data_IF_794123516205
#
_entry.id   IF_794123516205
#
_cell.length_a   1.000
_cell.length_b   1.000
_cell.length_c   1.000
_cell.angle_alpha   90.00
_cell.angle_beta   90.00
_cell.angle_gamma   90.00
#
_symmetry.space_group_name_H-M   'P 1'
#
loop_
_entity.id
_entity.type
_entity.pdbx_description
1 polymer ?
#
# COMPACT_ATOMS: atom_id res chain seq x y z
N UNK A 1 -23.07 -7.74 -22.43
CA UNK A 1 -23.02 -7.13 -21.32
C UNK A 1 -23.20 -5.62 -21.24
N UNK A 2 -24.58 -5.10 -20.53
CA UNK A 2 -25.33 -3.59 -20.88
C UNK A 2 -24.35 -2.95 -20.32
N UNK A 3 -24.95 -1.53 -20.84
CA UNK A 3 -24.47 -0.22 -20.72
C UNK A 3 -24.57 0.50 -18.88
N UNK A 4 -25.41 -0.08 -18.72
CA UNK A 4 -25.84 -0.66 -16.86
C UNK A 4 -24.24 -0.63 -15.93
N UNK A 5 -23.51 -2.01 -16.48
CA UNK A 5 -22.68 -2.40 -16.18
C UNK A 5 -20.88 -1.83 -16.39
N UNK A 6 -21.31 -1.14 -17.70
CA UNK A 6 -20.06 -0.40 -18.01
C UNK A 6 -20.21 0.96 -17.29
N UNK A 7 -21.05 1.69 -17.01
CA UNK A 7 -21.56 2.85 -16.46
C UNK A 7 -20.84 3.00 -15.01
N UNK A 8 -21.54 0.99 -14.16
CA UNK A 8 -20.83 0.69 -12.56
C UNK A 8 -19.33 1.05 -12.57
N UNK A 9 -18.54 -0.20 -13.52
CA UNK A 9 -16.96 -0.20 -13.49
C UNK A 9 -15.91 1.27 -13.93
N UNK A 10 -16.54 1.77 -14.66
CA UNK A 10 -16.13 3.25 -14.96
C UNK A 10 -16.27 4.35 -13.67
N UNK A 11 -17.54 4.32 -12.86
CA UNK A 11 -17.21 4.94 -11.82
C UNK A 11 -16.51 4.45 -10.94
N UNK A 12 -16.56 3.39 -10.40
CA UNK A 12 -15.40 2.32 -9.70
C UNK A 12 -14.30 2.78 -9.98
N UNK A 13 -13.71 2.52 -10.97
CA UNK A 13 -12.72 2.95 -11.42
C UNK A 13 -11.94 4.42 -10.81
N UNK A 14 -12.98 5.42 -11.37
CA UNK A 14 -12.54 6.51 -10.53
C UNK A 14 -12.56 7.26 -9.20
N UNK A 15 -13.02 6.49 -8.63
CA UNK A 15 -12.89 6.14 -6.47
C UNK A 15 -12.24 5.70 -6.92
N UNK A 16 -11.37 4.78 -7.38
CA UNK A 16 -10.09 4.33 -6.81
C UNK A 16 -8.95 5.08 -7.33
N UNK A 17 -9.03 6.00 -8.37
CA UNK A 17 -8.07 6.96 -8.91
C UNK A 17 -8.19 8.50 -8.16
N UNK A 18 -9.10 8.31 -7.57
CA UNK A 18 -9.24 9.45 -6.59
C UNK A 18 -8.75 9.16 -5.42
N UNK A 19 -8.91 8.07 -4.54
CA UNK A 19 -8.41 7.28 -3.42
C UNK A 19 -7.11 7.17 -3.69
N UNK A 20 -6.45 7.00 -4.32
CA UNK A 20 -4.58 6.67 -4.52
C UNK A 20 -3.98 8.14 -4.85
N UNK A 21 -4.84 8.87 -5.70
CA UNK A 21 -4.17 9.78 -5.84
C UNK A 21 -4.29 11.01 -4.85
N UNK A 22 -5.44 11.09 -3.99
CA UNK A 22 -5.33 11.84 -2.70
C UNK A 22 -4.93 11.22 -1.66
N UNK A 23 -4.35 9.91 -1.65
CA UNK A 23 -3.30 9.10 -0.78
C UNK A 23 -1.94 9.68 -1.33
N UNK A 24 -1.52 9.41 -1.91
CA UNK A 24 -0.46 10.13 -2.53
C UNK A 24 -0.29 11.56 -2.42
N UNK A 25 -0.81 12.22 -2.87
CA UNK A 25 -1.03 13.68 -2.42
C UNK A 25 -0.91 14.30 -0.68
N UNK A 26 -1.76 13.47 0.09
CA UNK A 26 -1.16 13.15 1.46
C UNK A 26 0.45 12.81 1.70
N UNK A 27 0.83 12.17 1.21
CA UNK A 27 2.42 11.20 0.87
C UNK A 27 3.04 12.46 0.32
N UNK A 28 3.36 13.32 -0.32
CA UNK A 28 3.68 13.98 -1.18
C UNK A 28 4.26 15.71 0.15
N UNK A 29 3.02 15.67 0.97
CA UNK A 29 3.00 16.80 1.73
C UNK A 29 3.92 16.12 3.10
N UNK A 30 4.22 15.22 3.35
CA UNK A 30 5.42 14.61 4.67
C UNK A 30 6.69 14.80 4.12
N UNK A 31 7.61 15.20 5.26
CA UNK A 31 9.05 14.89 4.50
C UNK A 31 9.48 13.52 5.11
N UNK A 32 10.71 13.10 4.38
CA UNK A 32 11.22 12.23 4.60
C UNK A 32 11.39 10.78 5.61
N UNK A 33 11.48 11.66 6.61
CA UNK A 33 11.80 11.37 7.72
C UNK A 33 9.91 10.50 8.64
N UNK A 34 9.05 11.26 8.09
CA UNK A 34 7.77 10.77 8.50
C UNK A 34 7.53 9.78 7.35
N UNK A 35 8.38 9.47 6.16
CA UNK A 35 7.74 8.77 5.11
C UNK A 35 9.09 7.41 5.69
N UNK A 36 9.65 7.54 6.18
CA UNK A 36 10.67 6.70 6.58
C UNK A 36 9.54 5.42 7.98
N UNK A 37 8.80 6.50 8.81
CA UNK A 37 7.74 5.80 9.66
C UNK A 37 6.95 5.01 8.35
N UNK A 38 6.35 5.44 7.62
CA UNK A 38 5.54 5.07 6.74
C UNK A 38 6.06 3.43 6.28
N UNK A 39 7.22 4.28 5.03
CA UNK A 39 7.75 2.78 5.41
C UNK A 39 7.90 2.00 6.06
N UNK A 40 8.05 1.80 6.95
CA UNK A 40 9.04 0.56 8.21
C UNK A 40 7.64 0.30 8.13
N UNK A 41 6.55 1.07 8.53
CA UNK A 41 5.25 0.09 8.88
C UNK A 41 4.60 -0.50 7.73
N UNK A 42 5.32 -0.44 6.73
CA UNK A 42 4.50 -0.95 5.05
C UNK A 42 4.82 -1.98 5.51
N UNK A 43 6.47 -2.35 5.01
CA UNK A 43 7.02 -3.27 4.74
C UNK A 43 6.81 -4.09 6.45
N UNK A 44 6.77 -4.00 7.99
CA UNK A 44 6.52 -4.47 8.84
C UNK A 44 4.95 -5.43 8.71
N UNK A 45 3.81 -4.86 7.86
CA UNK A 45 2.52 -5.18 7.43
C UNK A 45 2.54 -6.21 6.50
N UNK A 46 3.79 -5.87 5.16
CA UNK A 46 3.93 -6.90 3.80
C UNK A 46 4.33 -8.28 4.90
N UNK A 47 5.11 -8.38 6.13
CA UNK A 47 5.80 -9.29 6.03
C UNK A 47 4.90 -10.18 7.27
N UNK A 48 4.16 -9.33 7.74
CA UNK A 48 2.88 -10.09 8.61
C UNK A 48 1.61 -10.54 7.85
N UNK A 49 1.54 -9.94 6.89
CA UNK A 49 0.62 -10.41 5.80
C UNK A 49 0.93 -11.29 4.88
N UNK A 50 2.21 -11.28 4.44
CA UNK A 50 2.94 -12.35 3.71
C UNK A 50 3.06 -14.08 4.53
N UNK A 51 3.08 -14.12 5.81
CA UNK A 51 3.64 -14.72 7.06
C UNK A 51 1.87 -15.17 6.90
N UNK A 52 0.87 -14.34 6.88
CA UNK A 52 -0.29 -15.16 7.02
C UNK A 52 -1.21 -15.15 5.75
N UNK A 53 -0.21 -15.61 4.58
CA UNK A 53 -0.90 -16.10 3.41
C UNK A 53 -1.10 -15.24 2.31
N UNK A 54 -0.80 -14.06 2.47
CA UNK A 54 -1.14 -13.18 1.10
C UNK A 54 -0.10 -12.96 0.18
N UNK A 55 -0.08 -13.00 -1.08
CA UNK A 55 0.48 -12.45 -1.86
C UNK A 55 0.19 -11.07 -2.35
N UNK A 56 1.77 -10.00 -2.00
CA UNK A 56 2.00 -8.77 -2.07
C UNK A 56 2.87 -7.80 -2.44
N UNK A 57 3.78 -8.39 -2.59
CA UNK A 57 5.22 -8.14 -3.81
C UNK A 57 4.77 -8.13 -5.19
N UNK A 58 4.13 -9.17 -5.98
CA UNK A 58 3.47 -9.06 -6.86
C UNK A 58 2.03 -9.00 -7.61
N UNK A 59 1.44 -7.83 -7.54
CA UNK A 59 -0.34 -7.63 -7.30
C UNK A 59 -0.77 -7.91 -8.80
N UNK A 60 -0.49 -8.26 -9.54
CA UNK A 60 -0.74 -9.08 -10.97
C UNK A 60 -0.64 -10.77 -10.72
N UNK A 61 -0.04 -11.54 -10.03
CA UNK A 61 0.02 -12.96 -9.82
C UNK A 61 -1.11 -13.08 -8.44
N UNK A 62 -0.91 -12.01 -7.38
CA UNK A 62 -1.35 -12.26 -6.10
C UNK A 62 -2.81 -11.89 -6.59
N UNK A 63 -3.52 -10.98 -7.85
CA UNK A 63 -4.78 -11.20 -7.88
C UNK A 63 -5.50 -12.30 -8.70
N UNK A 64 -4.72 -12.63 -9.29
CA UNK A 64 -5.06 -14.49 -10.35
C UNK A 64 -5.01 -15.17 -9.16
N UNK A 65 -4.39 -15.24 -7.83
CA UNK A 65 -4.61 -16.47 -6.76
C UNK A 65 -5.88 -16.27 -6.18
N UNK A 66 -5.62 -14.70 -5.50
CA UNK A 66 -6.88 -14.11 -4.73
C UNK A 66 -7.10 -12.98 -5.13
N UNK A 67 -8.52 -13.08 -5.47
CA UNK A 67 -8.96 -11.45 -5.92
C UNK A 67 -9.71 -11.04 -5.04
N UNK A 68 -10.10 -11.40 -4.02
CA UNK A 68 -10.59 -11.11 -2.41
C UNK A 68 -9.39 -10.09 -2.11
N UNK A 69 -8.42 -10.06 -2.22
CA UNK A 69 -7.43 -9.39 -1.53
C UNK A 69 -7.49 -8.12 -1.05
N UNK A 70 -8.13 -7.42 -2.26
CA UNK A 70 -8.28 -5.67 -1.82
C UNK A 70 -9.48 -5.40 -1.22
N UNK A 71 -10.65 -6.53 -0.82
CA UNK A 71 -11.43 -6.23 -0.41
C UNK A 71 -11.28 -6.17 1.46
N UNK A 72 -10.18 -7.63 1.80
CA UNK A 72 -10.53 -8.03 2.93
C UNK A 72 -8.70 -7.10 3.38
N UNK A 73 -7.95 -6.35 2.58
CA UNK A 73 -7.31 -5.42 3.26
C UNK A 73 -8.24 -4.05 3.64
N UNK A 74 -9.25 -3.96 2.34
CA UNK A 74 -10.03 -2.45 3.00
C UNK A 74 -11.27 -2.41 4.22
N UNK A 75 -11.47 -4.12 4.70
CA UNK A 75 -12.08 -4.62 6.04
C UNK A 75 -11.19 -4.22 6.97
N UNK A 76 -9.81 -4.80 6.82
CA UNK A 76 -8.62 -4.56 7.69
C UNK A 76 -8.45 -2.92 7.67
N UNK A 77 -8.24 -1.81 6.83
CA UNK A 77 -8.28 -0.83 7.25
C UNK A 77 -9.08 -0.26 7.90
N UNK A 78 -10.28 -0.11 7.76
CA UNK A 78 -11.76 0.11 8.18
C UNK A 78 -11.71 -0.20 10.05
N UNK A 79 -11.17 -1.45 10.03
CA UNK A 79 -11.22 -2.08 11.80
C UNK A 79 -9.75 -1.19 12.51
N UNK A 80 -8.60 -0.87 11.77
CA UNK A 80 -7.45 0.04 11.99
C UNK A 80 -8.33 1.48 12.53
N UNK A 81 -8.69 2.17 11.69
CA UNK A 81 -9.55 3.58 11.77
C UNK A 81 -10.35 3.78 12.95
N UNK A 82 -11.24 2.90 13.07
CA UNK A 82 -12.18 2.50 13.76
C UNK A 82 -11.41 2.70 15.26
N UNK A 83 -10.28 1.48 15.48
CA UNK A 83 -9.50 1.46 16.94
C UNK A 83 -8.57 2.61 17.24
N UNK A 84 -8.74 4.00 16.44
CA UNK A 84 -7.56 5.53 16.00
C UNK A 84 -5.97 4.84 15.98
N UNK A 85 -5.94 3.30 15.08
CA UNK A 85 -4.62 2.99 14.53
C UNK A 85 -4.21 3.68 13.38
N UNK A 86 -4.26 4.74 13.19
CA UNK A 86 -4.44 5.41 12.06
C UNK A 86 -2.58 5.20 10.91
N UNK A 87 -1.67 5.24 11.91
CA UNK A 87 -0.85 4.43 10.93
C UNK A 87 -0.19 3.41 10.37
N UNK A 88 -1.57 2.35 11.41
CA UNK A 88 -1.03 0.72 10.66
C UNK A 88 -2.09 1.10 9.60
N UNK A 89 -3.23 1.82 9.76
CA UNK A 89 -4.26 1.87 8.19
C UNK A 89 -3.79 2.45 7.60
N UNK A 90 -2.49 3.44 7.66
CA UNK A 90 -1.93 4.12 6.21
C UNK A 90 -0.97 3.42 5.53
N UNK A 91 -0.28 1.78 6.56
CA UNK A 91 0.45 1.62 5.60
C UNK A 91 -0.26 0.08 4.83
N UNK A 92 -1.53 -0.42 5.96
CA UNK A 92 -2.44 -1.43 5.15
C UNK A 92 -3.02 -0.72 3.78
N UNK A 93 -3.42 0.79 3.71
CA UNK A 93 -3.81 1.41 2.56
C UNK A 93 -2.90 1.38 1.17
N UNK A 94 -1.62 1.75 1.21
CA UNK A 94 -0.68 1.37 0.60
C UNK A 94 -0.39 -0.04 -0.34
N UNK A 95 -0.39 -0.88 1.00
CA UNK A 95 -0.74 -2.54 0.25
C UNK A 95 -2.43 -2.24 -0.92
N UNK A 96 -3.39 -1.91 -0.04
CA UNK A 96 -4.99 -1.82 -0.81
C UNK A 96 -4.76 -1.12 -2.41
N UNK A 97 -3.46 -0.27 -2.44
CA UNK A 97 -3.87 0.86 -3.61
C UNK A 97 -2.82 -0.42 -4.59
N UNK A 98 -1.61 -0.89 -3.78
CA UNK A 98 -0.90 -2.01 -4.97
C UNK A 98 -1.70 -3.10 -5.10
N UNK A 99 -2.55 -3.85 -4.18
CA UNK A 99 -3.25 -5.20 -4.68
C UNK A 99 -4.51 -4.63 -5.62
N UNK A 100 -5.40 -3.06 -6.07
CA UNK A 100 -5.63 -3.06 -7.40
C UNK A 100 -5.67 -2.77 -8.35
N UNK A 101 -3.98 -2.48 -8.78
CA UNK A 101 -3.40 -3.17 -9.69
C UNK A 101 -3.01 -4.31 -10.21
N UNK A 102 -3.67 -4.88 -9.83
CA UNK A 102 -4.01 -6.66 -9.77
C UNK A 102 -5.10 -6.44 -10.78
N UNK A 103 -6.24 -6.19 -10.36
CA UNK A 103 -7.34 -6.14 -10.84
C UNK A 103 -7.60 -5.22 -11.90
N UNK A 104 -6.57 -4.35 -12.22
CA UNK A 104 -7.12 -2.53 -12.99
C UNK A 104 -5.32 -2.18 -13.58
N UNK A 105 -4.89 -2.75 -14.59
CA UNK A 105 -3.65 -1.94 -14.98
C UNK A 105 -3.72 -0.38 -14.88
N UNK A 106 -5.12 0.16 -15.22
CA UNK A 106 -4.83 1.61 -15.46
C UNK A 106 -4.29 2.18 -14.10
N UNK A 107 -4.68 1.96 -13.43
CA UNK A 107 -4.16 2.36 -11.88
C UNK A 107 -2.54 2.00 -11.44
N UNK A 108 -1.87 1.66 -12.68
CA UNK A 108 -0.57 1.26 -12.65
C UNK A 108 0.21 2.55 -12.40
N UNK A 109 -0.02 3.64 -13.13
CA UNK A 109 0.59 4.72 -13.13
C UNK A 109 0.80 5.49 -11.84
N UNK A 110 -0.28 5.47 -11.10
CA UNK A 110 -0.94 6.41 -9.69
C UNK A 110 -0.12 5.24 -8.70
N UNK A 111 -0.35 4.11 -8.58
CA UNK A 111 0.54 3.51 -7.54
C UNK A 111 2.12 3.92 -8.34
N UNK A 112 2.50 3.88 -9.39
CA UNK A 112 4.44 3.84 -9.31
C UNK A 112 4.33 5.24 -8.49
N UNK A 113 3.31 6.92 -8.92
CA UNK A 113 3.79 7.55 -8.26
C UNK A 113 3.55 7.56 -6.70
N UNK A 114 2.83 6.78 -6.15
CA UNK A 114 2.52 6.18 -4.54
C UNK A 114 4.22 6.13 -4.08
N UNK A 115 4.62 4.89 -5.20
CA UNK A 115 5.89 4.22 -4.97
C UNK A 115 7.39 5.19 -4.78
N UNK A 116 6.47 5.89 -5.89
CA UNK A 116 7.56 7.12 -6.12
C UNK A 116 7.80 7.82 -4.63
N UNK A 117 6.67 8.02 -4.04
CA UNK A 117 6.61 9.13 -2.54
C UNK A 117 7.47 8.39 -1.51
N UNK A 118 6.60 6.75 -1.64
CA UNK A 118 7.83 5.94 -0.27
C UNK A 118 9.21 5.82 -0.63
N UNK A 119 9.61 5.87 -1.54
CA UNK A 119 11.02 5.96 -2.13
C UNK A 119 12.10 6.35 -1.05
N UNK A 120 11.24 7.98 -1.01
CA UNK A 120 12.16 9.00 -0.60
C UNK A 120 12.27 8.90 1.16
N UNK A 121 11.24 7.54 2.01
CA UNK A 121 11.88 7.50 3.46
C UNK A 121 12.86 6.07 3.17
N UNK A 122 13.13 5.39 2.18
CA UNK A 122 14.35 4.29 2.35
C UNK A 122 14.97 4.46 3.02
N UNK A 123 15.76 5.42 2.93
CA UNK A 123 17.31 5.63 4.15
C UNK A 123 16.62 6.07 5.36
N UNK A 124 15.60 6.50 5.69
CA UNK A 124 15.05 6.60 6.89
C UNK A 124 14.43 5.50 7.66
N UNK A 125 13.66 4.32 6.74
CA UNK A 125 13.26 2.98 7.41
C UNK A 125 13.77 2.46 8.56
N UNK A 126 15.05 2.51 8.61
CA UNK A 126 15.40 1.71 9.89
C UNK A 126 15.40 2.91 11.04
N UNK A 127 16.01 4.04 10.77
CA UNK A 127 16.11 4.50 11.83
C UNK A 127 14.20 4.71 12.71
N UNK A 128 13.76 4.95 11.80
CA UNK A 128 12.16 4.75 11.90
C UNK A 128 11.48 3.68 12.84
N UNK A 129 12.51 2.09 12.17
CA UNK A 129 12.12 0.96 12.84
C UNK A 129 12.38 1.04 14.32
N UNK A 130 13.36 1.42 14.67
CA UNK A 130 13.99 1.25 15.89
C UNK A 130 13.23 2.10 16.73
N UNK A 131 12.48 3.52 16.61
CA UNK A 131 11.99 4.25 17.09
C UNK A 131 10.32 3.64 17.27
N UNK A 132 9.68 3.01 16.12
CA UNK A 132 8.74 2.41 16.46
C UNK A 132 8.81 1.09 17.32
N UNK A 133 9.35 0.17 17.33
CA UNK A 133 9.76 -0.98 18.38
C UNK A 133 9.70 -0.45 19.73
N UNK A 134 9.76 0.97 19.88
CA UNK A 134 9.49 1.36 21.50
C UNK A 134 8.40 1.74 21.85
N UNK A 135 7.46 2.05 20.84
CA UNK A 135 6.19 2.33 20.76
C UNK A 135 4.99 1.62 20.48
N UNK A 136 5.24 0.43 20.10
CA UNK A 136 4.38 -1.06 19.82
C UNK A 136 4.96 -2.03 20.15
N UNK A 137 5.85 -1.95 21.11
CA UNK A 137 6.73 -2.90 22.46
C UNK A 137 6.70 -4.30 21.33
N UNK A 138 7.05 -4.33 20.13
CA UNK A 138 7.58 -5.63 19.42
C UNK A 138 8.65 -4.78 18.38
N UNK A 139 9.39 -5.93 17.93
CA UNK A 139 9.85 -5.64 16.49
C UNK A 139 9.28 -5.30 15.43
N UNK A 140 9.67 -4.63 14.65
CA UNK A 140 9.01 -3.70 13.17
C UNK A 140 10.11 -4.52 12.31
N UNK A 141 9.32 -5.73 11.92
CA UNK A 141 10.68 -6.49 10.58
C UNK A 141 10.07 -5.81 9.00
N UNK A 142 11.79 -4.75 8.90
CA UNK A 142 11.80 -4.18 7.79
C UNK A 142 12.93 -4.63 6.36
N UNK A 143 12.26 -6.33 6.59
CA UNK A 143 13.42 -7.04 5.62
C UNK A 143 12.63 -6.86 3.77
N UNK A 144 13.54 -6.17 3.20
CA UNK A 144 13.17 -5.86 2.05
C UNK A 144 12.43 -4.33 1.38
N UNK A 145 12.86 -2.96 2.66
CA UNK A 145 11.97 -1.75 2.64
C UNK A 145 12.05 -1.52 1.47
N UNK A 146 13.94 -1.75 0.88
CA UNK A 146 13.99 -0.74 -0.41
C UNK A 146 13.95 -1.83 -1.29
N UNK A 147 12.56 -2.48 -1.46
CA UNK A 147 12.11 -3.18 -3.03
C UNK A 147 10.94 -2.83 -3.34
N UNK A 148 10.68 -2.09 -4.37
CA UNK A 148 9.26 -2.28 -4.93
C UNK A 148 8.44 -3.78 -5.33
N UNK A 149 7.34 -3.81 -5.44
CA UNK A 149 6.43 -4.67 -5.72
C UNK A 149 6.59 -4.53 -7.63
N UNK A 150 6.47 -5.70 -7.95
CA UNK A 150 6.64 -6.21 -9.14
C UNK A 150 5.95 -5.44 -10.45
N UNK A 151 6.71 -4.46 -11.29
CA UNK A 151 6.02 -3.63 -12.17
C UNK A 151 5.47 -2.16 -11.60
N UNK A 152 5.93 -2.05 -10.06
CA UNK A 152 5.33 -0.52 -10.24
C UNK A 152 6.74 0.15 -9.12
N UNK A 153 7.88 -0.27 -9.67
CA UNK A 153 9.22 0.70 -9.41
C UNK A 153 8.52 2.01 -10.06
N UNK A 154 8.74 3.40 -9.78
CA UNK A 154 8.82 4.40 -10.17
C UNK A 154 8.89 4.61 -11.37
N UNK A 155 10.57 4.49 -11.65
CA UNK A 155 11.24 4.45 -12.68
C UNK A 155 11.24 3.45 -14.00
N UNK A 156 10.31 2.83 -14.33
CA UNK A 156 10.21 1.57 -15.42
C UNK A 156 11.71 1.74 -16.29
N UNK A 157 12.06 -0.03 -16.21
CA UNK A 157 13.22 -0.27 -16.92
C UNK A 157 12.45 -0.50 -18.56
#
# INVERSE_FOLDING_TARGET
MGLFTKWKLSRYLRIQESEISSFTAQLSQMDSAEIGVVVALTTDTRNRLEDAGFLLSDPIVAYTINPETPSALSGMIKTLQAEGRLQEAAAVMVWLHTSRVGARLELRPLARQMWGQLERGFPHAEDASMSLMRVFFRPIRIDGYDQFPKGLSPDPL
#
